data_IF_116257827756
#
_entry.id   IF_116257827756
#
_cell.length_a   1.000
_cell.length_b   1.000
_cell.length_c   1.000
_cell.angle_alpha   90.00
_cell.angle_beta   90.00
_cell.angle_gamma   90.00
#
_symmetry.space_group_name_H-M   'P 1'
#
loop_
_entity.id
_entity.type
_entity.pdbx_description
1 polymer ?
#
# COMPACT_ATOMS: atom_id res chain seq x y z
N UNK A 1 -3.69 -25.49 -3.26
CA UNK A 1 -2.26 -25.85 -2.52
C UNK A 1 -1.78 -25.02 -2.06
N UNK A 2 -1.62 -24.60 -0.94
CA UNK A 2 -1.37 -23.46 -0.13
C UNK A 2 0.67 -22.75 -0.99
N UNK A 3 0.41 -21.90 -0.80
CA UNK A 3 1.58 -20.99 -1.05
C UNK A 3 2.70 -21.32 -0.23
N UNK A 4 2.62 -21.69 1.05
CA UNK A 4 3.84 -22.28 2.37
C UNK A 4 4.13 -23.51 1.28
N UNK A 5 3.08 -24.86 0.97
CA UNK A 5 3.54 -25.85 0.69
C UNK A 5 5.04 -25.96 -0.38
N UNK A 6 4.95 -24.16 -1.27
CA UNK A 6 5.83 -24.29 -2.34
C UNK A 6 7.02 -23.79 -1.84
N UNK A 7 6.83 -23.14 -0.87
CA UNK A 7 8.01 -22.42 -0.44
C UNK A 7 9.55 -23.98 0.35
N UNK A 8 8.27 -24.41 1.27
CA UNK A 8 8.93 -25.60 1.77
C UNK A 8 9.44 -26.40 0.92
N UNK A 9 9.07 -26.46 -0.09
CA UNK A 9 9.50 -27.81 -0.91
C UNK A 9 10.91 -27.29 -1.73
N UNK A 10 10.69 -25.96 -2.36
CA UNK A 10 12.32 -25.32 -2.89
C UNK A 10 13.22 -25.23 -1.57
N UNK A 11 12.44 -24.85 -0.58
CA UNK A 11 13.81 -24.61 0.73
C UNK A 11 14.61 -26.47 1.22
N UNK A 12 13.70 -27.51 0.88
CA UNK A 12 14.39 -28.56 1.13
C UNK A 12 15.21 -29.11 -0.06
N UNK A 13 14.78 -28.51 -1.57
CA UNK A 13 15.50 -28.87 -2.28
C UNK A 13 16.78 -28.29 -2.59
N UNK A 14 17.14 -27.23 -1.86
CA UNK A 14 17.91 -26.35 -1.83
C UNK A 14 19.14 -26.85 -0.71
N UNK A 15 18.50 -27.31 0.66
CA UNK A 15 18.99 -27.94 1.32
C UNK A 15 20.00 -29.32 0.76
N UNK A 16 19.20 -29.81 -0.02
CA UNK A 16 20.15 -31.47 -0.77
C UNK A 16 21.14 -30.63 -1.58
N UNK A 17 20.75 -29.73 -2.21
CA UNK A 17 21.76 -29.00 -3.31
C UNK A 17 23.29 -28.44 -2.52
N UNK A 18 22.87 -28.24 -0.90
CA UNK A 18 23.74 -28.07 -0.19
C UNK A 18 24.72 -28.81 0.12
N UNK A 19 23.87 -29.72 1.16
CA UNK A 19 24.91 -31.60 1.19
C UNK A 19 24.85 -32.11 0.46
N UNK A 20 24.36 -31.63 -0.49
CA UNK A 20 25.02 -32.32 -2.30
C UNK A 20 26.62 -31.61 -2.36
N UNK A 21 27.61 -32.44 -2.58
CA UNK A 21 28.70 -32.26 -3.39
C UNK A 21 28.55 -32.01 -5.15
N UNK A 22 27.42 -31.90 -5.26
CA UNK A 22 27.58 -31.88 -7.02
C UNK A 22 26.98 -30.61 -7.08
N UNK A 23 27.56 -29.25 -8.16
CA UNK A 23 27.25 -28.51 -9.04
C UNK A 23 25.56 -28.57 -9.45
N UNK A 24 25.27 -27.22 -9.08
CA UNK A 24 23.80 -26.83 -9.27
C UNK A 24 23.27 -26.88 -10.72
N UNK A 25 24.12 -27.21 -11.58
CA UNK A 25 24.01 -28.03 -13.09
C UNK A 25 23.59 -29.13 -12.96
N UNK A 26 24.59 -29.92 -12.53
CA UNK A 26 24.51 -31.31 -12.20
C UNK A 26 23.03 -31.74 -11.36
N UNK A 27 23.16 -31.10 -10.51
CA UNK A 27 21.80 -31.00 -9.27
C UNK A 27 20.29 -30.65 -9.94
N UNK A 28 20.70 -30.03 -10.69
CA UNK A 28 19.02 -29.49 -11.92
C UNK A 28 18.70 -30.58 -12.88
N UNK A 29 20.17 -31.26 -13.38
CA UNK A 29 20.00 -32.39 -14.84
C UNK A 29 19.73 -33.53 -13.88
N UNK A 30 19.88 -33.73 -12.89
CA UNK A 30 19.14 -35.10 -11.95
C UNK A 30 17.69 -34.75 -11.49
N UNK A 31 17.64 -33.58 -10.85
CA UNK A 31 16.12 -33.92 -9.97
C UNK A 31 14.84 -33.21 -11.60
N UNK A 32 15.86 -32.85 -12.56
CA UNK A 32 14.52 -32.79 -13.68
C UNK A 32 14.07 -30.82 -13.44
N UNK A 33 14.92 -29.87 -12.51
CA UNK A 33 14.62 -29.04 -12.65
C UNK A 33 15.25 -28.04 -13.46
N UNK A 34 14.57 -26.55 -13.58
CA UNK A 34 15.19 -25.66 -14.15
C UNK A 34 16.15 -24.81 -13.99
N UNK A 35 17.58 -24.58 -14.31
CA UNK A 35 18.44 -23.18 -13.58
C UNK A 35 17.83 -22.19 -13.61
N UNK A 36 17.20 -21.79 -14.17
CA UNK A 36 16.34 -20.36 -13.77
C UNK A 36 15.48 -20.56 -12.59
N UNK A 37 14.81 -21.78 -12.78
CA UNK A 37 13.82 -21.58 -11.23
C UNK A 37 14.36 -22.19 -9.99
N UNK A 38 15.85 -22.94 -10.08
CA UNK A 38 16.53 -22.88 -8.82
C UNK A 38 17.11 -21.85 -8.47
N UNK A 39 17.31 -20.68 -9.18
CA UNK A 39 18.02 -19.45 -9.32
C UNK A 39 17.00 -18.29 -8.38
N UNK A 40 15.33 -18.47 -9.13
CA UNK A 40 14.78 -17.89 -8.96
C UNK A 40 14.62 -17.82 -7.18
N UNK A 41 14.01 -19.30 -6.69
CA UNK A 41 13.61 -19.71 -5.67
C UNK A 41 15.22 -19.32 -4.32
N UNK A 42 16.44 -20.08 -5.43
CA UNK A 42 17.36 -19.50 -4.34
C UNK A 42 17.04 -17.82 -3.74
N UNK A 43 17.20 -16.83 -4.69
CA UNK A 43 17.01 -15.49 -4.76
C UNK A 43 16.29 -15.48 -4.00
N UNK A 44 14.79 -15.75 -3.70
CA UNK A 44 13.59 -15.52 -3.50
C UNK A 44 13.47 -15.99 -1.65
N UNK A 45 14.02 -16.88 -1.40
CA UNK A 45 14.18 -18.06 -0.49
C UNK A 45 15.32 -16.89 0.57
N UNK A 46 16.38 -16.38 0.20
CA UNK A 46 17.62 -15.73 0.81
C UNK A 46 17.23 -14.72 0.94
N UNK A 47 16.42 -13.76 0.47
CA UNK A 47 15.86 -12.19 0.44
C UNK A 47 15.22 -11.59 1.99
N UNK A 48 15.74 -11.38 3.05
CA UNK A 48 14.91 -10.52 3.39
C UNK A 48 13.45 -10.02 3.80
N UNK A 49 12.34 -10.54 3.51
CA UNK A 49 10.94 -9.98 3.06
C UNK A 49 11.40 -7.93 3.27
N UNK A 50 11.19 -7.41 2.12
CA UNK A 50 11.39 -6.22 2.56
C UNK A 50 10.28 -5.27 3.24
N UNK A 51 10.98 -5.07 4.58
CA UNK A 51 10.21 -4.93 5.66
C UNK A 51 8.92 -3.37 5.20
N UNK A 52 8.21 -3.89 5.16
CA UNK A 52 6.61 -3.13 4.69
C UNK A 52 6.61 -2.16 5.64
N UNK A 53 7.34 -1.07 5.81
CA UNK A 53 7.11 0.25 6.77
C UNK A 53 5.90 0.91 6.52
N UNK A 54 4.97 0.09 7.51
CA UNK A 54 3.48 1.07 7.28
C UNK A 54 3.81 2.27 8.25
N UNK A 55 3.40 3.16 8.10
CA UNK A 55 3.21 5.09 8.24
C UNK A 55 1.94 4.86 8.10
N UNK A 56 2.07 5.18 10.02
CA UNK A 56 0.68 5.72 10.24
C UNK A 56 0.04 6.91 9.99
N UNK A 57 -1.20 6.72 9.53
CA UNK A 57 -1.91 7.84 9.32
C UNK A 57 -2.45 8.72 10.43
N UNK A 58 -2.07 9.65 10.92
CA UNK A 58 -2.46 10.46 11.76
C UNK A 58 -3.82 10.93 11.54
N UNK A 59 -4.54 10.81 11.74
CA UNK A 59 -5.87 11.76 12.06
C UNK A 59 -5.90 12.69 12.52
N UNK A 60 -5.04 13.97 12.29
CA UNK A 60 -5.72 15.22 12.58
C UNK A 60 -7.00 15.32 12.84
N UNK A 61 -7.64 15.25 13.20
CA UNK A 61 -9.88 16.14 13.78
C UNK A 61 -8.86 17.05 13.98
N UNK A 62 -9.55 18.15 12.88
CA UNK A 62 -9.27 19.63 13.20
C UNK A 62 -10.39 19.70 14.32
N UNK A 63 -9.73 20.44 15.46
CA UNK A 63 -10.21 20.80 16.32
C UNK A 63 -11.77 21.13 15.68
N UNK A 64 -13.08 20.80 15.87
CA UNK A 64 -14.06 21.28 15.62
C UNK A 64 -14.37 22.70 16.40
N UNK A 65 -14.11 23.71 15.53
CA UNK A 65 -14.45 24.82 15.60
C UNK A 65 -16.03 24.76 15.73
N UNK A 66 -16.42 24.69 17.26
CA UNK A 66 -18.18 25.07 16.97
C UNK A 66 -18.65 25.89 16.74
N UNK A 67 -18.42 26.99 15.87
CA UNK A 67 -18.35 27.85 14.70
C UNK A 67 -19.32 26.95 14.05
N UNK A 68 -20.69 27.50 14.55
CA UNK A 68 -22.23 26.66 13.21
C UNK A 68 -21.68 27.06 11.84
N UNK A 69 -21.52 26.68 10.69
CA UNK A 69 -21.20 26.80 9.30
C UNK A 69 -22.07 26.65 8.69
N UNK A 70 -22.70 27.55 7.55
CA UNK A 70 -23.90 27.40 6.72
C UNK A 70 -22.73 26.98 5.30
N UNK A 71 -22.99 25.55 4.52
CA UNK A 71 -22.59 25.18 3.25
C UNK A 71 -23.13 25.70 2.52
N UNK A 72 -22.55 26.55 1.66
CA UNK A 72 -23.14 26.73 -0.09
C UNK A 72 -22.73 26.02 -1.00
N UNK A 73 -23.19 26.10 -1.94
CA UNK A 73 -22.80 25.02 -3.13
C UNK A 73 -23.49 25.48 -4.70
N UNK A 74 -23.19 26.11 -4.94
CA UNK A 74 -23.17 26.76 -6.48
C UNK A 74 -23.33 26.03 -7.74
N UNK A 75 -23.89 26.26 -9.03
CA UNK A 75 -23.93 25.49 -10.13
C UNK A 75 -22.77 25.37 -10.79
N UNK A 76 -21.94 26.42 -10.66
CA UNK A 76 -20.61 26.36 -10.95
C UNK A 76 -19.60 25.66 -10.18
N UNK A 77 -19.97 24.61 -9.43
CA UNK A 77 -19.53 23.56 -9.04
C UNK A 77 -18.24 24.12 -7.37
N UNK A 78 -18.79 25.73 -6.57
CA UNK A 78 -17.95 26.35 -5.77
C UNK A 78 -18.46 25.67 -4.84
N UNK A 79 -17.90 25.73 -3.58
CA UNK A 79 -17.93 25.21 -2.05
C UNK A 79 -17.57 26.41 -1.27
N UNK A 80 -18.47 27.03 -0.84
CA UNK A 80 -17.90 28.18 0.10
C UNK A 80 -18.51 27.66 1.51
N UNK A 81 -18.09 28.08 2.69
CA UNK A 81 -18.26 27.98 4.19
C UNK A 81 -18.53 28.67 5.18
N UNK A 82 -19.42 29.36 5.37
CA UNK A 82 -19.54 30.85 6.00
C UNK A 82 -19.88 30.66 7.50
N UNK A 83 -19.62 31.31 8.28
CA UNK A 83 -20.23 31.59 9.77
C UNK A 83 -21.50 31.81 9.91
N UNK A 84 -22.88 30.79 10.60
CA UNK A 84 -23.61 31.18 10.75
C UNK A 84 -23.78 32.75 11.91
N UNK A 85 -23.05 33.51 12.36
CA UNK A 85 -22.98 34.48 12.39
C UNK A 85 -22.94 35.90 11.51
N UNK A 86 -22.92 35.84 10.05
CA UNK A 86 -23.22 36.51 9.51
C UNK A 86 -24.59 37.27 9.54
N UNK A 87 -24.36 38.89 9.45
CA UNK A 87 -25.58 39.43 9.39
C UNK A 87 -26.00 39.26 7.63
N UNK A 88 -27.67 39.74 7.14
CA UNK A 88 -28.54 39.73 6.49
C UNK A 88 -27.73 41.05 5.25
N UNK A 89 -26.48 41.42 5.34
CA UNK A 89 -26.26 42.17 4.22
C UNK A 89 -24.71 41.60 3.83
N UNK A 90 -24.00 41.05 5.03
CA UNK A 90 -22.72 40.44 4.94
C UNK A 90 -23.34 38.71 4.23
N UNK A 91 -24.27 38.39 4.24
CA UNK A 91 -24.76 37.24 3.24
C UNK A 91 -24.60 37.38 1.76
N UNK A 92 -25.68 39.02 1.83
CA UNK A 92 -25.92 39.26 0.47
C UNK A 92 -24.84 39.94 -0.30
N UNK A 93 -23.93 40.02 0.08
CA UNK A 93 -22.52 40.23 -0.11
C UNK A 93 -21.79 38.80 -0.99
N UNK A 94 -21.25 37.88 -0.08
CA UNK A 94 -21.12 36.79 -0.35
C UNK A 94 -21.63 36.03 -1.33
N UNK A 95 -22.90 35.73 -1.66
CA UNK A 95 -23.80 35.24 -2.11
C UNK A 95 -23.57 36.29 -3.49
N UNK A 96 -23.16 37.13 -3.79
CA UNK A 96 -23.42 37.83 -4.88
C UNK A 96 -21.95 37.64 -5.08
N UNK A 97 -20.95 37.28 -4.65
CA UNK A 97 -19.74 36.94 -4.95
C UNK A 97 -19.04 35.97 -4.85
N UNK A 98 -20.07 34.92 -5.19
CA UNK A 98 -19.89 33.51 -5.59
C UNK A 98 -21.04 33.03 -6.56
N UNK A 99 -21.93 34.03 -7.46
CA UNK A 99 -22.33 33.71 -8.46
C UNK A 99 -21.90 33.99 -9.54
#
# INVERSE_FOLDING_TARGET
MEQQSKRDHWANILEEQRQGNLTIKQFCAQQNVSYQTFHYWSKKLNQPEPETQVQPIVITELAESSASCVVLTSNNGVRAELPTNLNSLQIKHWVEALQ
#
